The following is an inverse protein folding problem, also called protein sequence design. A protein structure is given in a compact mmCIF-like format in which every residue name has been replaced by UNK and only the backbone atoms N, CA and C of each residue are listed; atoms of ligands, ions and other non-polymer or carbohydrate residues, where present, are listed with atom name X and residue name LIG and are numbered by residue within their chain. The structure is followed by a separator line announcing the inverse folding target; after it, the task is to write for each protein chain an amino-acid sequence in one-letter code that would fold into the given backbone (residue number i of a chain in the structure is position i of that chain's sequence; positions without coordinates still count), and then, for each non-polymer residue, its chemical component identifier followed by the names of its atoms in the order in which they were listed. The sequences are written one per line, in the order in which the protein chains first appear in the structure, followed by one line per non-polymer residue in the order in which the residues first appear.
data_IF_848285693256
#
_entry.id   IF_848285693256
#
_cell.length_a   1.000
_cell.length_b   1.000
_cell.length_c   1.000
_cell.angle_alpha   90.00
_cell.angle_beta   90.00
_cell.angle_gamma   90.00
#
_symmetry.space_group_name_H-M   'P 1'
#
loop_
_entity.id
_entity.type
_entity.pdbx_description
1 polymer ?
#
# COMPACT_ATOMS: atom_id res chain seq x y z
N UNK A 1 18.22 4.63 2.37
CA UNK A 1 17.98 2.91 2.85
C UNK A 1 18.76 2.30 2.46
N UNK A 2 19.99 1.65 3.10
CA UNK A 2 20.48 0.59 2.69
C UNK A 2 19.89 -0.83 2.01
N UNK A 3 19.10 -1.09 1.32
CA UNK A 3 18.49 -2.57 0.17
C UNK A 3 19.06 -3.63 0.98
N UNK A 4 20.58 -4.15 1.23
CA UNK A 4 21.10 -5.05 1.75
C UNK A 4 20.44 -5.36 2.98
N UNK A 5 20.54 -4.07 4.08
CA UNK A 5 20.68 -4.98 5.23
C UNK A 5 18.92 -4.29 5.63
N UNK A 6 18.12 -3.67 5.05
CA UNK A 6 16.86 -3.87 4.66
C UNK A 6 16.78 -5.03 4.58
N UNK A 7 16.89 -6.11 3.57
CA UNK A 7 16.10 -7.21 3.33
C UNK A 7 16.77 -8.10 4.15
N UNK A 8 18.32 -7.73 4.98
CA UNK A 8 18.45 -8.82 5.41
C UNK A 8 17.49 -8.84 7.26
N UNK A 9 16.97 -7.81 7.78
CA UNK A 9 16.27 -7.28 8.44
C UNK A 9 15.03 -8.07 8.47
N UNK A 10 14.45 -8.13 7.14
CA UNK A 10 12.79 -8.58 6.82
C UNK A 10 13.25 -9.74 7.07
N UNK A 11 14.02 -10.46 6.02
CA UNK A 11 14.30 -11.89 6.23
C UNK A 11 14.81 -12.98 7.80
N UNK A 12 15.48 -11.87 8.50
CA UNK A 12 15.55 -12.31 9.65
C UNK A 12 14.38 -12.18 10.28
N UNK A 13 13.25 -11.73 10.60
CA UNK A 13 11.90 -11.40 10.59
C UNK A 13 11.64 -12.26 10.07
N UNK A 14 10.94 -12.66 9.12
CA UNK A 14 10.17 -13.93 8.53
C UNK A 14 10.74 -15.23 8.71
N UNK A 15 11.76 -15.44 9.46
CA UNK A 15 12.63 -16.72 9.99
C UNK A 15 12.04 -16.74 11.18
N UNK A 16 11.88 -15.84 12.12
CA UNK A 16 11.31 -16.21 13.45
C UNK A 16 9.70 -16.25 13.60
N UNK A 17 9.08 -15.56 12.52
CA UNK A 17 7.76 -15.61 12.22
C UNK A 17 7.14 -16.39 10.72
N UNK A 18 7.25 -17.37 10.61
CA UNK A 18 6.86 -17.76 9.30
C UNK A 18 5.43 -17.44 9.30
N UNK A 19 5.21 -17.25 7.71
CA UNK A 19 3.50 -16.54 7.51
C UNK A 19 2.87 -18.14 6.47
N UNK A 20 1.98 -18.40 6.52
CA UNK A 20 1.26 -19.72 6.01
C UNK A 20 0.90 -19.48 4.27
N UNK A 21 1.31 -18.11 3.38
CA UNK A 21 1.57 -18.27 2.24
C UNK A 21 2.52 -17.71 1.90
N UNK A 22 3.37 -18.41 0.76
CA UNK A 22 4.20 -17.30 0.03
C UNK A 22 4.72 -16.24 -0.39
N UNK A 23 4.11 -15.52 0.55
CA UNK A 23 4.71 -13.81 0.85
C UNK A 23 5.93 -13.63 1.10
N UNK A 24 6.51 -14.46 1.67
CA UNK A 24 8.10 -14.63 2.70
C UNK A 24 9.22 -15.16 2.27
N UNK A 25 9.31 -15.89 1.01
CA UNK A 25 10.38 -16.57 0.22
C UNK A 25 11.36 -15.12 0.02
N UNK A 26 12.35 -15.61 0.10
CA UNK A 26 13.71 -14.50 -0.41
C UNK A 26 13.38 -13.92 -1.81
N UNK A 27 12.57 -14.70 -2.48
CA UNK A 27 12.60 -14.46 -4.12
C UNK A 27 11.11 -12.76 -3.93
N UNK A 28 10.41 -13.25 -3.24
CA UNK A 28 9.60 -12.33 -3.26
C UNK A 28 9.86 -10.97 -2.92
N UNK A 29 10.72 -10.78 -1.32
CA UNK A 29 11.20 -9.93 -0.62
C UNK A 29 12.14 -8.88 -2.03
N UNK A 30 13.11 -9.99 -2.26
CA UNK A 30 13.68 -9.46 -3.59
C UNK A 30 12.98 -8.45 -4.78
N UNK A 31 11.83 -9.16 -5.10
CA UNK A 31 11.09 -8.73 -6.03
C UNK A 31 10.63 -7.26 -5.38
N UNK A 32 10.14 -6.82 -4.44
CA UNK A 32 8.71 -6.11 -3.65
C UNK A 32 10.08 -5.34 -2.92
N UNK A 33 11.47 -5.52 -2.78
CA UNK A 33 12.07 -4.28 -2.10
C UNK A 33 12.27 -2.75 -3.01
N UNK A 34 11.95 -2.86 -3.72
CA UNK A 34 12.26 -1.60 -4.32
C UNK A 34 10.83 -0.85 -4.19
N UNK A 35 10.03 -1.40 -4.57
CA UNK A 35 8.62 -0.57 -4.04
C UNK A 35 8.35 -0.32 -2.15
N UNK A 36 8.96 -1.42 -1.95
CA UNK A 36 8.97 -1.01 -0.78
C UNK A 36 10.03 0.65 0.15
N UNK A 37 11.09 0.64 -0.70
CA UNK A 37 12.31 1.61 -0.59
C UNK A 37 11.33 2.51 -0.92
N UNK A 38 10.43 2.83 -2.19
CA UNK A 38 10.31 3.95 -2.51
C UNK A 38 8.85 4.48 -2.17
N UNK A 39 7.85 3.62 -1.51
CA UNK A 39 6.73 3.66 -0.43
C UNK A 39 7.44 3.99 0.89
N UNK A 40 8.66 4.25 1.67
CA UNK A 40 9.57 4.30 2.47
C UNK A 40 9.45 5.80 2.38
N UNK A 41 10.50 5.88 1.00
CA UNK A 41 10.91 7.13 0.63
C UNK A 41 10.19 8.13 0.17
N UNK A 42 8.65 7.80 -0.29
CA UNK A 42 7.73 9.14 -0.34
C UNK A 42 7.18 9.28 1.56
N UNK A 43 6.73 8.22 1.96
CA UNK A 43 6.33 8.75 3.49
C UNK A 43 7.67 9.62 4.18
N UNK A 44 8.70 9.40 3.83
CA UNK A 44 9.84 10.19 5.07
C UNK A 44 9.75 11.49 4.66
N UNK A 45 9.23 11.66 3.24
CA UNK A 45 9.48 12.91 2.45
C UNK A 45 8.56 13.62 2.78
N UNK A 46 7.31 13.15 2.68
CA UNK A 46 6.00 14.13 2.88
C UNK A 46 5.48 13.97 4.40
N UNK A 47 5.64 12.81 4.54
CA UNK A 47 4.64 12.33 6.25
C UNK A 47 5.93 12.96 7.60
N UNK A 48 5.14 14.37 8.34
CA UNK A 48 5.85 14.61 9.46
C UNK A 48 6.90 13.22 10.69
N UNK A 49 7.64 13.71 10.86
CA UNK A 49 8.24 12.43 11.27
C UNK A 49 7.97 12.48 13.13
N UNK A 50 7.47 13.63 13.80
CA UNK A 50 6.92 13.78 14.57
C UNK A 50 5.54 13.78 14.71
N UNK A 51 4.42 12.78 15.40
CA UNK A 51 3.54 12.76 15.61
C UNK A 51 3.16 11.40 14.90
N UNK A 52 2.07 10.74 15.48
CA UNK A 52 1.45 9.26 14.55
C UNK A 52 1.00 9.46 13.48
N UNK A 53 1.51 7.93 12.92
CA UNK A 53 1.25 7.77 11.60
C UNK A 53 0.10 6.27 11.51
N UNK A 54 -0.57 6.10 10.53
CA UNK A 54 -1.41 5.43 10.52
C UNK A 54 -0.75 4.18 9.23
N UNK A 55 -0.63 3.40 9.41
CA UNK A 55 -0.97 2.59 8.21
C UNK A 55 -2.12 1.47 7.68
N UNK A 56 -2.53 1.77 7.32
CA UNK A 56 -4.25 1.13 7.20
C UNK A 56 -4.08 0.34 5.75
N UNK A 57 -3.96 -1.06 5.92
CA UNK A 57 -3.80 -2.71 5.45
C UNK A 57 -2.04 -2.59 5.83
N UNK A 58 -1.90 -2.60 6.97
CA UNK A 58 -0.50 -2.66 7.10
C UNK A 58 0.10 -4.40 7.00
N UNK A 59 -0.62 -5.15 6.60
CA UNK A 59 0.08 -6.75 7.07
C UNK A 59 0.70 -6.65 5.47
N UNK A 60 1.59 -7.09 5.23
CA UNK A 60 2.68 -7.81 6.16
C UNK A 60 3.32 -7.38 7.38
N UNK A 61 3.37 -5.93 7.39
CA UNK A 61 4.22 -4.98 8.31
C UNK A 61 5.82 -4.55 8.05
N UNK A 62 5.95 -5.24 6.47
CA UNK A 62 7.03 -4.42 5.83
C UNK A 62 7.48 -3.33 5.83
N UNK A 63 6.87 -2.41 5.57
CA UNK A 63 7.31 -0.85 5.24
C UNK A 63 6.60 -0.24 6.88
N UNK A 64 6.03 -0.61 7.50
CA UNK A 64 5.97 0.12 8.78
C UNK A 64 7.03 -0.27 9.65
N UNK A 65 8.10 -1.33 9.51
CA UNK A 65 9.52 -2.06 10.20
C UNK A 65 10.69 -0.85 9.95
N UNK A 66 10.40 -1.11 8.35
CA UNK A 66 11.01 -0.08 7.53
C UNK A 66 11.02 1.10 8.35
N UNK A 67 9.86 1.47 7.75
CA UNK A 67 10.09 3.39 8.40
C UNK A 67 10.22 3.45 9.56
N UNK A 68 10.15 2.54 11.08
CA UNK A 68 10.64 2.61 12.18
C UNK A 68 12.50 2.66 12.27
N UNK A 69 12.74 1.13 11.35
CA UNK A 69 14.12 1.00 11.20
C UNK A 69 15.45 1.73 10.91
N UNK A 70 14.53 2.28 10.00
CA UNK A 70 15.73 3.24 8.63
C UNK A 70 15.18 4.99 8.39
N UNK A 71 14.25 5.27 9.18
CA UNK A 71 13.59 6.50 8.32
C UNK A 71 13.25 7.60 9.81
N UNK A 72 13.64 6.79 11.05
CA UNK A 72 12.70 7.67 12.08
C UNK A 72 11.92 8.06 12.50
N UNK A 73 10.85 7.28 11.64
CA UNK A 73 9.07 7.20 11.98
C UNK A 73 8.97 6.80 12.78
N UNK A 74 8.93 7.12 14.39
CA UNK A 74 8.80 6.01 15.88
C UNK A 74 7.33 5.76 16.14
N UNK A 75 6.35 6.36 16.21
CA UNK A 75 5.48 6.25 16.02
C UNK A 75 4.16 6.19 15.33
N UNK A 76 4.45 4.51 14.46
CA UNK A 76 3.90 3.80 13.30
C UNK A 76 2.56 3.14 14.52
N UNK A 77 1.61 2.85 13.99
CA UNK A 77 0.28 1.79 14.69
C UNK A 77 -0.44 1.41 12.82
N UNK A 78 -0.15 0.16 12.84
CA UNK A 78 -0.88 -0.42 11.98
C UNK A 78 -2.37 -0.76 11.89
N UNK A 79 -3.43 -1.17 10.68
CA UNK A 79 -4.33 -1.20 10.71
C UNK A 79 -4.52 -2.25 9.86
N UNK A 80 -5.13 -3.53 10.75
CA UNK A 80 -5.33 -4.92 9.47
C UNK A 80 -7.01 -5.27 9.72
N UNK A 81 -6.99 -5.65 8.98
CA UNK A 81 -8.76 -6.25 8.74
C UNK A 81 -9.07 -7.16 9.47
N UNK A 82 -7.91 -8.24 9.40
CA UNK A 82 -7.95 -9.58 10.51
C UNK A 82 -6.38 -9.98 10.94
N UNK A 83 -5.65 -9.33 12.05
CA UNK A 83 -4.49 -9.32 12.46
C UNK A 83 -4.46 -10.71 13.12
N UNK A 84 -3.42 -11.97 12.32
CA UNK A 84 -3.12 -13.06 12.75
C UNK A 84 -2.57 -12.79 14.47
N UNK A 85 -2.49 -13.80 15.13
CA UNK A 85 -2.00 -13.65 16.49
C UNK A 85 -0.12 -13.79 16.44
N UNK A 86 0.22 -14.54 15.48
CA UNK A 86 1.95 -14.08 15.05
C UNK A 86 2.07 -13.05 14.33
N UNK A 87 1.25 -11.97 13.17
CA UNK A 87 0.97 -10.86 13.11
C UNK A 87 1.44 -9.95 14.01
N UNK A 88 0.55 -9.92 14.91
CA UNK A 88 0.43 -9.09 16.04
C UNK A 88 1.40 -9.06 16.85
N UNK A 89 2.09 -10.23 17.15
CA UNK A 89 3.39 -10.19 18.12
C UNK A 89 4.52 -9.80 17.32
N UNK A 90 4.66 -10.00 16.16
CA UNK A 90 5.59 -9.36 15.35
C UNK A 90 5.89 -8.19 15.34
N UNK A 91 4.73 -7.49 15.19
CA UNK A 91 4.64 -5.73 15.08
C UNK A 91 4.55 -5.69 16.56
N UNK A 92 4.61 -6.05 17.27
CA UNK A 92 4.93 -5.89 18.89
C UNK A 92 6.36 -5.73 19.07
N UNK A 93 7.43 -6.64 18.76
CA UNK A 93 8.36 -6.71 18.70
C UNK A 93 9.48 -5.22 18.23
N UNK A 94 8.49 -4.88 17.43
CA UNK A 94 8.67 -2.98 17.01
C UNK A 94 8.24 -1.97 17.28
N UNK A 95 7.42 -2.22 18.77
CA UNK A 95 6.55 -1.15 19.39
C UNK A 95 5.53 -0.69 17.97
N UNK A 96 5.04 -1.46 17.35
CA UNK A 96 3.73 -1.09 16.34
C UNK A 96 2.85 -2.13 16.60
N UNK A 97 1.66 -1.25 17.58
CA UNK A 97 0.11 -1.99 17.95
C UNK A 97 -0.33 -1.64 16.33
N UNK A 98 -1.01 -2.85 16.57
CA UNK A 98 -1.91 -3.11 15.13
C UNK A 98 -3.58 -3.20 15.83
N UNK A 99 -4.03 -2.30 15.18
CA UNK A 99 -5.67 -2.46 15.28
C UNK A 99 -6.22 -2.74 14.37
N UNK A 100 -7.34 -3.53 14.64
CA UNK A 100 -7.76 -4.45 14.07
C UNK A 100 -9.75 -3.63 13.74
N UNK A 101 -9.82 -3.68 12.30
CA UNK A 101 -10.71 -2.98 11.97
C UNK A 101 -10.70 -3.62 10.20
N UNK A 102 -12.19 -3.96 9.92
CA UNK A 102 -13.12 -3.44 8.63
C UNK A 102 -13.29 -1.90 7.83
N UNK A 103 -12.49 -1.62 7.38
CA UNK A 103 -12.34 -0.23 7.18
C UNK A 103 -13.39 0.23 5.80
N UNK A 104 -13.22 -1.10 5.24
CA UNK A 104 -14.76 -0.84 4.54
C UNK A 104 -16.43 -0.81 5.12
N UNK A 105 -16.44 -0.84 6.37
CA UNK A 105 -17.67 -0.53 7.33
C UNK A 105 -18.02 -0.58 8.23
N UNK A 106 -16.54 -0.69 9.44
CA UNK A 106 -16.22 0.28 10.49
C UNK A 106 -15.50 0.90 10.83
N UNK A 107 -15.87 2.29 11.60
CA UNK A 107 -15.13 3.19 11.89
C UNK A 107 -14.06 2.75 12.57
N UNK A 108 -12.39 4.03 12.13
CA UNK A 108 -11.43 3.35 12.70
C UNK A 108 -11.82 3.46 13.91
N UNK A 109 -10.70 2.63 14.89
CA UNK A 109 -11.25 3.01 16.51
C UNK A 109 -10.23 3.48 17.12
N UNK A 110 -10.08 4.92 16.63
CA UNK A 110 -9.56 6.10 17.06
C UNK A 110 -10.04 7.65 16.64
N UNK A 111 -9.38 8.19 17.72
CA UNK A 111 -10.44 9.72 17.67
C UNK A 111 -10.15 11.16 16.13
N UNK A 112 -10.98 11.50 16.37
CA UNK A 112 -10.44 12.74 15.09
C UNK A 112 -9.40 13.07 14.89
N UNK A 113 -9.00 13.25 14.14
CA UNK A 113 -7.34 14.08 14.20
C UNK A 113 -6.18 13.07 15.04
N UNK A 114 -6.36 11.99 15.16
CA UNK A 114 -5.34 11.62 16.12
C UNK A 114 -3.90 10.81 15.75
N UNK A 115 -3.97 11.38 14.25
CA UNK A 115 -2.95 10.70 12.87
C UNK A 115 -2.50 12.25 12.53
N UNK A 116 -0.96 12.51 12.54
CA UNK A 116 -0.69 13.50 11.88
C UNK A 116 -0.28 12.65 10.43
N UNK A 117 0.00 11.45 9.93
CA UNK A 117 0.17 11.10 8.75
C UNK A 117 -1.18 10.02 8.28
N UNK A 118 -1.34 9.42 7.66
CA UNK A 118 -1.98 8.16 7.20
C UNK A 118 -0.97 7.55 5.76
N UNK A 119 -0.83 6.15 5.88
CA UNK A 119 -0.46 5.63 4.57
C UNK A 119 -1.48 4.64 4.35
N UNK A 120 -1.77 3.88 2.77
CA UNK A 120 -2.51 3.36 2.75
C UNK A 120 -2.46 2.89 1.51
N UNK A 121 -1.17 1.98 1.39
CA UNK A 121 -0.17 1.43 0.17
C UNK A 121 -0.53 -0.09 -0.43
N UNK A 122 -1.09 -0.15 -1.59
CA UNK A 122 -1.61 -1.31 -2.38
C UNK A 122 -2.96 -1.99 -1.79
N UNK A 123 -3.52 -1.26 -0.95
CA UNK A 123 -4.74 -1.90 -0.47
C UNK A 123 -6.20 -1.27 -1.55
N UNK A 124 -6.37 -0.41 -1.78
CA UNK A 124 -7.15 0.33 -2.49
C UNK A 124 -7.95 -0.56 -3.84
N UNK A 125 -6.93 -1.03 -4.53
CA UNK A 125 -7.18 -2.78 -5.16
C UNK A 125 -8.19 -3.64 -4.76
N UNK A 126 -8.01 -3.73 -3.60
CA UNK A 126 -8.82 -4.85 -2.72
C UNK A 126 -9.78 -4.87 -2.47
N UNK A 127 -10.58 -3.86 -1.92
CA UNK A 127 -11.45 -3.46 -1.69
C UNK A 127 -12.44 -3.70 -2.65
N UNK A 128 -14.05 -3.77 -2.08
CA UNK A 128 -15.18 -4.20 -2.97
C UNK A 128 -16.22 -3.25 -3.19
N UNK A 129 -16.53 -2.18 -1.80
CA UNK A 129 -17.74 -1.30 -2.04
C UNK A 129 -17.33 -0.17 -0.85
N UNK A 130 -16.78 -0.30 0.26
CA UNK A 130 -16.55 0.94 1.14
C UNK A 130 -15.64 1.61 0.86
N UNK A 131 -14.86 2.05 -0.53
CA UNK A 131 -13.84 2.75 -0.57
C UNK A 131 -14.09 4.18 -0.03
N UNK A 132 -15.44 5.29 -0.56
CA UNK A 132 -15.80 6.14 0.37
C UNK A 132 -16.18 6.22 1.38
N UNK A 133 -16.29 5.45 2.12
CA UNK A 133 -16.21 4.96 3.75
C UNK A 133 -14.59 5.18 4.17
N UNK A 134 -13.98 4.20 3.59
CA UNK A 134 -12.41 3.89 4.18
C UNK A 134 -11.56 5.47 4.04
N UNK A 135 -11.93 5.96 2.73
CA UNK A 135 -11.46 7.44 2.81
C UNK A 135 -12.15 8.82 3.57
N UNK A 136 -13.40 8.68 4.31
CA UNK A 136 -14.00 9.21 5.37
C UNK A 136 -13.27 9.29 6.56
N UNK A 137 -13.18 8.32 6.92
CA UNK A 137 -12.47 7.40 7.93
C UNK A 137 -10.85 7.73 8.32
N UNK A 138 -10.13 7.57 6.77
CA UNK A 138 -9.12 7.94 6.79
C UNK A 138 -8.94 9.42 7.39
N UNK A 139 -9.61 10.31 6.63
CA UNK A 139 -9.73 11.64 6.95
C UNK A 139 -10.31 12.29 7.66
N UNK A 140 -10.85 11.58 8.78
CA UNK A 140 -11.45 11.54 9.78
C UNK A 140 -10.38 11.47 11.03
N UNK A 141 -9.84 10.55 11.22
CA UNK A 141 -8.71 10.03 11.82
C UNK A 141 -7.40 11.10 11.56
N UNK A 142 -7.04 11.86 10.85
CA UNK A 142 -6.02 12.58 10.41
C UNK A 142 -6.42 13.61 10.86
N UNK A 143 -5.26 14.35 11.71
CA UNK A 143 -5.37 15.84 11.94
C UNK A 143 -5.55 17.13 11.25
N UNK A 144 -6.21 17.72 11.28
CA UNK A 144 -6.31 19.13 9.71
C UNK A 144 -4.99 19.50 9.46
N UNK A 145 -4.80 19.70 8.02
CA UNK A 145 -3.39 19.47 7.00
C UNK A 145 -3.01 18.22 7.11
N UNK A 146 -3.15 17.39 8.23
CA UNK A 146 -2.76 15.80 8.05
C UNK A 146 -2.32 15.56 6.84
N UNK A 147 -0.89 14.52 6.35
CA UNK A 147 -0.86 14.10 4.94
C UNK A 147 -1.35 12.49 4.85
N UNK A 148 -1.57 12.25 3.86
CA UNK A 148 -2.06 11.13 3.42
C UNK A 148 -1.02 10.52 2.02
N UNK A 149 -0.68 9.34 2.11
CA UNK A 149 0.28 8.61 1.12
C UNK A 149 -0.86 7.33 0.49
N UNK A 150 -1.02 7.38 -1.01
CA UNK A 150 -1.80 5.70 -1.24
C UNK A 150 -0.91 5.85 -2.23
N UNK A 151 -0.57 4.05 -2.20
CA UNK A 151 -0.14 3.72 -3.79
C UNK A 151 -1.80 2.15 -3.98
N UNK A 152 -1.32 2.34 -5.40
CA UNK A 152 -2.10 1.34 -5.94
C UNK A 152 -1.50 1.50 -7.51
N UNK A 153 -2.47 -0.19 -8.18
CA UNK A 153 -1.57 -0.53 -9.34
C UNK A 153 -2.49 0.63 -10.48
N UNK A 154 -1.65 0.83 -11.24
CA UNK A 154 -2.21 1.79 -12.40
C UNK A 154 -2.89 0.84 -13.56
N UNK A 155 -4.22 0.84 -13.55
CA UNK A 155 -4.88 -0.06 -14.39
C UNK A 155 -4.50 0.53 -16.09
N UNK A 156 -4.48 1.82 -16.31
CA UNK A 156 -3.76 2.45 -17.44
C UNK A 156 -2.30 2.27 -18.23
N UNK A 157 -1.23 1.21 -17.27
CA UNK A 157 -0.11 0.94 -17.55
C UNK A 157 0.50 0.27 -18.81
N UNK A 158 1.21 0.12 -19.43
CA UNK A 158 1.83 0.14 -20.95
C UNK A 158 1.25 -1.14 -20.95
N UNK A 159 1.28 -2.34 -20.38
CA UNK A 159 1.27 -3.72 -20.43
C UNK A 159 -0.44 -4.01 -20.10
N UNK A 160 -0.97 -3.31 -19.48
CA UNK A 160 -2.84 -3.71 -19.83
C UNK A 160 -3.23 -2.76 -20.91
N UNK A 161 -2.60 -2.02 -21.75
CA UNK A 161 -2.93 -1.32 -22.70
C UNK A 161 -2.97 -2.21 -23.62
N UNK A 162 -1.44 -2.87 -23.44
CA UNK A 162 -0.63 -3.87 -25.05
C UNK A 162 -1.87 -4.96 -24.57
N UNK A 163 -2.35 -5.41 -23.43
CA UNK A 163 -3.34 -6.83 -22.82
C UNK A 163 -4.84 -6.17 -23.92
N UNK A 164 -5.18 -5.19 -23.78
CA UNK A 164 -7.02 -4.70 -24.56
C UNK A 164 -6.52 -4.93 -25.83
N UNK A 165 -5.67 -4.07 -26.19
CA UNK A 165 -5.21 -3.99 -27.91
C UNK A 165 -5.29 -5.60 -28.77
N UNK A 166 -4.93 -6.69 -27.56
CA UNK A 166 -5.07 -7.86 -27.93
C UNK A 166 -5.94 -8.95 -27.59
N UNK A 167 -7.38 -8.22 -27.33
CA UNK A 167 -8.36 -8.45 -26.93
C UNK A 167 -8.50 -9.08 -25.54
N UNK A 168 -7.70 -9.11 -24.42
CA UNK A 168 -7.27 -10.23 -23.43
C UNK A 168 -7.98 -8.89 -22.32
N UNK A 169 -8.33 -9.45 -21.58
CA UNK A 169 -8.90 -8.87 -20.05
C UNK A 169 -7.46 -8.32 -19.15
N UNK A 170 -7.58 -7.39 -18.62
CA UNK A 170 -6.91 -6.96 -17.61
C UNK A 170 -7.12 -7.09 -16.36
N UNK A 171 -8.03 -7.57 -16.23
CA UNK A 171 -8.58 -8.25 -14.59
C UNK A 171 -7.81 -9.49 -14.58
N UNK A 172 -7.75 -9.62 -13.58
CA UNK A 172 -7.39 -11.43 -12.81
C UNK A 172 -8.26 -12.32 -13.88
N UNK A 173 -7.47 -13.56 -14.53
CA UNK A 173 -8.11 -14.29 -14.89
C UNK A 173 -9.02 -15.53 -14.25
N UNK A 174 -9.89 -15.32 -14.79
CA UNK A 174 -11.41 -16.25 -14.43
C UNK A 174 -10.95 -17.72 -14.35
N UNK A 175 -9.88 -18.27 -15.65
CA UNK A 175 -9.90 -19.42 -16.33
C UNK A 175 -8.70 -20.10 -15.31
N UNK A 176 -8.20 -21.07 -15.02
CA UNK A 176 -6.79 -21.92 -14.83
C UNK A 176 -5.77 -21.30 -13.59
N UNK A 177 -6.55 -20.44 -12.80
CA UNK A 177 -5.94 -19.96 -11.66
C UNK A 177 -6.84 -20.54 -10.32
N UNK A 178 -6.01 -21.78 -9.67
CA UNK A 178 -6.29 -22.10 -8.57
C UNK A 178 -5.93 -20.45 -7.63
N UNK A 179 -5.54 -19.30 -8.43
CA UNK A 179 -5.50 -17.55 -7.68
C UNK A 179 -6.90 -17.04 -7.60
N UNK A 180 -7.84 -17.22 -8.42
CA UNK A 180 -10.00 -16.71 -8.63
C UNK A 180 -10.05 -17.16 -7.34
N UNK A 181 -10.28 -18.89 -7.35
CA UNK A 181 -11.27 -19.52 -6.69
C UNK A 181 -10.74 -20.17 -5.46
N UNK A 182 -9.24 -19.50 -5.58
CA UNK A 182 -8.68 -20.80 -3.97
C UNK A 182 -8.12 -19.45 -2.71
N UNK A 183 -8.63 -18.07 -3.65
CA UNK A 183 -7.93 -17.12 -2.29
C UNK A 183 -9.48 -15.98 -1.58
N UNK A 184 -9.10 -15.81 -0.76
CA UNK A 184 -10.01 -14.95 -0.10
C UNK A 184 -10.08 -14.03 -0.81
N UNK A 185 -10.91 -13.09 -0.94
CA UNK A 185 -11.71 -12.05 -1.70
C UNK A 185 -10.95 -10.69 -1.84
N UNK A 186 -10.93 -10.48 -0.37
CA UNK A 186 -9.70 -9.35 0.17
C UNK A 186 -8.44 -9.92 -0.24
N UNK A 187 -8.02 -10.50 -0.81
CA UNK A 187 -6.60 -11.12 -1.19
C UNK A 187 -6.64 -10.83 -3.38
N UNK A 188 -7.56 -10.70 -3.30
CA UNK A 188 -7.64 -10.15 -5.04
C UNK A 188 -7.80 -8.85 -5.39
N UNK A 189 -7.08 -8.88 -6.39
CA UNK A 189 -7.47 -7.29 -6.98
C UNK A 189 -8.98 -7.14 -7.47
N UNK A 190 -9.80 -6.74 -6.92
CA UNK A 190 -11.48 -6.74 -7.40
C UNK A 190 -11.50 -5.63 -8.29
N UNK A 191 -10.82 -4.43 -7.91
CA UNK A 191 -10.22 -3.45 -9.03
C UNK A 191 -9.24 -2.73 -9.32
N UNK A 192 -9.03 -2.05 -10.18
CA UNK A 192 -7.72 -1.47 -10.44
C UNK A 192 -8.07 -0.23 -11.20
N UNK A 193 -7.46 0.34 -10.56
CA UNK A 193 -7.96 2.41 -10.93
C UNK A 193 -7.21 3.19 -11.91
N UNK A 194 -7.74 4.07 -12.76
CA UNK A 194 -6.56 4.91 -13.51
C UNK A 194 -6.69 6.32 -12.10
N UNK A 195 -5.40 6.85 -12.33
CA UNK A 195 -4.84 7.77 -11.87
C UNK A 195 -5.88 9.78 -11.71
N UNK A 196 -6.70 9.15 -12.75
CA UNK A 196 -8.00 10.30 -12.78
C UNK A 196 -9.23 9.81 -11.99
N UNK A 197 -9.52 8.80 -11.66
CA UNK A 197 -10.07 7.84 -11.01
C UNK A 197 -10.30 8.23 -9.28
N UNK A 198 -9.02 8.04 -9.07
CA UNK A 198 -7.92 7.81 -7.65
C UNK A 198 -8.32 9.47 -6.91
N UNK A 199 -7.43 10.16 -8.30
CA UNK A 199 -8.10 11.61 -7.70
C UNK A 199 -9.33 12.25 -7.29
N UNK A 200 -10.26 11.74 -8.56
CA UNK A 200 -11.79 12.25 -8.13
C UNK A 200 -12.16 11.26 -6.61
N UNK A 201 -12.14 10.54 -6.36
CA UNK A 201 -12.25 9.51 -5.37
C UNK A 201 -11.67 10.59 -4.01
N UNK A 202 -10.29 10.72 -4.08
CA UNK A 202 -9.35 11.38 -2.89
C UNK A 202 -10.34 12.85 -2.76
N UNK A 203 -10.29 13.71 -4.04
CA UNK A 203 -11.21 14.83 -3.51
C UNK A 203 -12.47 15.19 -3.16
N UNK A 204 -13.48 13.70 -3.76
CA UNK A 204 -14.81 13.80 -3.10
C UNK A 204 -14.71 13.59 -1.72
N UNK A 205 -13.68 12.70 -1.27
CA UNK A 205 -13.55 12.90 0.64
C UNK A 205 -12.80 13.80 1.23
N UNK A 206 -12.91 14.43 0.35
CA UNK A 206 -12.52 16.20 0.83
C UNK A 206 -10.53 16.13 1.16
N UNK A 207 -10.03 15.23 0.40
CA UNK A 207 -8.60 15.58 0.62
C UNK A 207 -8.04 16.46 -0.97
N UNK A 208 -6.99 17.20 -0.65
CA UNK A 208 -6.57 18.00 -1.10
C UNK A 208 -5.35 17.01 -1.74
N UNK A 209 -5.36 17.11 -3.12
CA UNK A 209 -4.16 15.94 -3.95
C UNK A 209 -3.28 17.02 -4.36
N UNK A 210 -2.21 16.80 -3.40
CA UNK A 210 -0.68 17.69 -3.94
C UNK A 210 0.13 17.27 -5.31
N UNK A 211 0.53 16.08 -4.93
CA UNK A 211 1.40 15.08 -5.94
C UNK A 211 0.66 13.85 -6.63
N UNK A 212 0.59 13.42 -7.90
CA UNK A 212 0.92 11.98 -8.25
C UNK A 212 2.18 11.58 -8.76
N UNK A 213 2.52 10.54 -8.11
CA UNK A 213 3.93 9.96 -8.89
C UNK A 213 3.69 8.43 -9.35
N UNK A 214 4.55 8.50 -10.26
CA UNK A 214 3.91 7.21 -11.21
C UNK A 214 5.55 6.42 -10.87
N UNK A 215 5.62 4.81 -10.72
CA UNK A 215 6.76 4.18 -10.30
C UNK A 215 6.93 2.50 -11.39
N UNK A 216 7.93 2.41 -11.78
CA UNK A 216 7.88 1.39 -12.83
C UNK A 216 8.56 0.43 -12.11
N UNK A 217 8.03 -0.83 -11.84
CA UNK A 217 8.35 -2.40 -11.23
C UNK A 217 8.74 -3.61 -11.74
N UNK A 218 8.74 -3.50 -13.23
CA UNK A 218 8.23 -3.96 -14.02
C UNK A 218 10.01 -4.97 -14.25
N UNK A 219 9.70 -6.27 -14.32
CA UNK A 219 11.39 -6.90 -14.30
C UNK A 219 11.92 -6.62 -15.94
N UNK A 220 11.32 -6.23 -17.15
CA UNK A 220 11.81 -6.47 -18.14
C UNK A 220 12.51 -5.22 -18.24
N UNK A 221 13.67 -5.18 -18.64
CA UNK A 221 14.37 -3.72 -18.94
C UNK A 221 13.85 -2.95 -20.19
N UNK A 222 13.46 -4.04 -22.01
CA UNK A 222 12.59 -3.07 -22.20
C UNK A 222 11.38 -2.55 -21.88
N UNK A 223 10.98 -3.26 -21.13
CA UNK A 223 9.36 -2.43 -20.58
C UNK A 223 9.56 -1.57 -20.25
N UNK A 224 10.53 -0.80 -19.12
CA UNK A 224 10.78 0.18 -18.09
C UNK A 224 11.05 0.96 -18.97
N UNK A 225 12.33 1.06 -19.94
CA UNK A 225 12.33 1.43 -21.24
C UNK A 225 11.56 2.70 -21.74
N UNK A 226 10.19 1.69 -22.41
CA UNK A 226 9.07 2.43 -23.12
C UNK A 226 8.22 2.98 -21.63
N UNK A 227 8.06 2.39 -20.49
CA UNK A 227 7.64 2.99 -19.27
C UNK A 227 8.25 4.82 -19.18
N UNK A 228 9.32 4.60 -19.40
CA UNK A 228 10.29 5.68 -19.18
C UNK A 228 9.43 7.24 -20.16
N UNK A 229 9.52 6.96 -21.32
CA UNK A 229 8.76 7.82 -22.33
C UNK A 229 7.12 8.56 -21.60
N UNK A 230 6.56 7.81 -20.80
CA UNK A 230 5.12 8.14 -20.85
C UNK A 230 5.27 7.97 -19.26
N UNK A 231 4.49 9.06 -18.44
CA UNK A 231 4.55 8.37 -16.80
C UNK A 231 3.40 7.66 -16.76
N UNK A 232 2.09 8.03 -17.25
CA UNK A 232 1.09 7.16 -17.46
C UNK A 232 1.38 5.62 -17.90
N UNK A 233 2.59 5.40 -18.26
CA UNK A 233 3.08 3.69 -18.57
C UNK A 233 3.47 2.81 -17.72
N UNK A 234 3.87 3.63 -16.32
CA UNK A 234 3.99 2.82 -15.71
C UNK A 234 3.23 1.95 -14.54
N UNK A 235 3.91 1.30 -13.52
CA UNK A 235 2.66 -0.47 -13.55
C UNK A 235 2.40 0.37 -11.94
N UNK A 236 2.77 1.09 -11.03
CA UNK A 236 2.17 1.94 -9.86
C UNK A 236 2.17 3.30 -9.69
N UNK A 237 1.21 3.43 -9.46
CA UNK A 237 0.46 5.11 -8.75
C UNK A 237 0.44 5.09 -7.47
N UNK A 238 1.48 6.67 -6.91
CA UNK A 238 1.63 7.04 -5.67
C UNK A 238 0.79 8.44 -5.36
N UNK A 239 -0.07 8.48 -4.53
CA UNK A 239 -0.84 10.08 -4.25
C UNK A 239 -0.51 10.34 -2.84
N UNK A 240 -0.04 12.10 -3.11
CA UNK A 240 0.49 12.54 -1.49
C UNK A 240 -0.85 13.73 -1.42
N UNK A 241 -1.25 13.53 -0.30
CA UNK A 241 -2.84 14.37 -0.40
C UNK A 241 -2.46 14.99 1.37
N UNK A 242 -3.22 16.23 1.22
CA UNK A 242 -3.60 16.93 2.72
C UNK A 242 -5.39 17.04 2.88
N UNK A 243 -5.28 16.10 4.11
CA UNK A 243 -6.31 16.70 4.60
C UNK A 243 -6.59 18.10 4.52
N UNK A 244 -8.01 18.43 3.98
CA UNK A 244 -8.61 20.53 3.52
C UNK A 244 -8.99 20.47 5.11
#
# INVERSE_FOLDING_TARGET
MDLQKARALLAGVVRVFPFPENAYEPEYLRKHMARYRDSCDLVATHCPRDGRLLSVGCEPGHVEILLKEFYGIHQVAGLSYRASPEFTRRMAKFDIPVLECDVERDPIPEADGAFRSVVFLEVLEHMFAGVPHALAEMRRVLAPGGSLVLSTPNLAQFRNRVKLLKGKSVNWPLHGSKMFFGKPAHLRHNREYTAREVSFLLREAGFLVDKVRFRDYSPRALMRLFNSLWPGFKSTMFFIARRA
#
